data_IF_440181519724
#
_entry.id   IF_440181519724
#
_cell.length_a   1.000
_cell.length_b   1.000
_cell.length_c   1.000
_cell.angle_alpha   90.00
_cell.angle_beta   90.00
_cell.angle_gamma   90.00
#
_symmetry.space_group_name_H-M   'P 1'
#
loop_
_entity.id
_entity.type
_entity.pdbx_description
1 polymer ?
#
# COMPACT_ATOMS: atom_id res chain seq x y z
N UNK A 1 1.17 -19.57 -0.26
CA UNK A 1 0.74 -19.28 -1.64
C UNK A 1 -1.01 -19.49 -1.71
N UNK A 2 -1.32 -18.15 -1.18
CA UNK A 2 -2.81 -17.68 -2.02
C UNK A 2 -3.31 -17.55 -3.49
N UNK A 3 -3.77 -17.96 -4.05
CA UNK A 3 -3.93 -17.92 -5.71
C UNK A 3 -5.21 -16.59 -5.60
N UNK A 4 -4.99 -15.63 -6.23
CA UNK A 4 -6.54 -14.88 -6.28
C UNK A 4 -7.09 -15.68 -7.27
N UNK A 5 -8.25 -15.69 -7.27
CA UNK A 5 -9.39 -16.51 -7.46
C UNK A 5 -9.92 -15.64 -8.48
N UNK A 6 -9.95 -15.69 -9.91
CA UNK A 6 -10.17 -14.57 -10.94
C UNK A 6 -11.76 -14.72 -11.06
N UNK A 7 -12.34 -15.71 -10.83
CA UNK A 7 -14.05 -16.20 -10.84
C UNK A 7 -14.75 -15.09 -9.52
N UNK A 8 -14.08 -14.63 -8.50
CA UNK A 8 -14.32 -12.99 -7.54
C UNK A 8 -14.42 -12.13 -8.64
N UNK A 9 -14.05 -11.66 -9.99
CA UNK A 9 -14.16 -10.48 -10.96
C UNK A 9 -15.51 -9.80 -10.62
N UNK A 10 -15.39 -8.53 -9.98
CA UNK A 10 -16.81 -7.86 -10.39
C UNK A 10 -16.44 -6.81 -10.77
N UNK A 11 -16.94 -7.05 -12.02
CA UNK A 11 -17.30 -5.56 -13.02
C UNK A 11 -16.58 -4.22 -12.86
N UNK A 12 -15.74 -3.71 -12.70
CA UNK A 12 -15.38 -2.31 -12.76
C UNK A 12 -16.64 -1.38 -13.00
N UNK A 13 -17.48 -0.22 -12.56
CA UNK A 13 -17.80 1.00 -13.20
C UNK A 13 -17.05 1.45 -14.48
N UNK A 14 -17.78 1.85 -15.59
CA UNK A 14 -17.40 3.07 -16.51
C UNK A 14 -16.33 3.90 -15.93
N UNK A 15 -15.05 4.05 -16.18
CA UNK A 15 -13.98 5.07 -15.91
C UNK A 15 -13.34 6.15 -17.16
N UNK A 16 -13.73 7.19 -16.69
CA UNK A 16 -12.40 8.44 -17.75
C UNK A 16 -11.61 7.80 -17.70
N UNK A 17 -11.23 8.35 -19.02
CA UNK A 17 -9.78 8.12 -19.70
C UNK A 17 -8.97 9.19 -18.81
N UNK A 18 -9.96 10.70 -18.27
CA UNK A 18 -9.21 11.08 -17.68
C UNK A 18 -8.71 10.95 -16.21
N UNK A 19 -9.43 9.95 -15.35
CA UNK A 19 -9.08 9.38 -14.16
C UNK A 19 -7.29 8.35 -14.16
N UNK A 20 -6.71 8.86 -13.60
CA UNK A 20 -5.01 8.46 -12.93
C UNK A 20 -5.47 6.37 -12.33
N UNK A 21 -6.34 6.34 -12.34
CA UNK A 21 -6.83 5.28 -11.33
C UNK A 21 -7.94 4.48 -11.34
N UNK A 22 -8.27 3.47 -11.45
CA UNK A 22 -9.79 2.58 -10.55
C UNK A 22 -9.15 1.99 -9.67
N UNK A 23 -9.89 1.61 -8.92
CA UNK A 23 -9.87 0.73 -8.00
C UNK A 23 -11.00 -0.02 -7.20
N UNK A 24 -11.14 -1.26 -7.06
CA UNK A 24 -12.20 -2.00 -6.26
C UNK A 24 -12.17 -0.94 -4.82
N UNK A 25 -13.77 -1.02 -4.40
CA UNK A 25 -14.17 -0.22 -4.27
C UNK A 25 -14.05 -0.84 -2.02
N UNK A 26 -14.53 -2.42 -2.08
CA UNK A 26 -14.19 -3.51 -1.00
C UNK A 26 -12.87 -2.95 -0.13
N UNK A 27 -13.16 -2.97 1.40
CA UNK A 27 -12.48 -2.85 2.45
C UNK A 27 -12.21 -4.61 2.44
N UNK A 28 -13.17 -5.66 2.39
CA UNK A 28 -13.17 -6.50 3.35
C UNK A 28 -12.04 -7.39 3.24
N UNK A 29 -10.99 -7.45 2.66
CA UNK A 29 -9.60 -7.77 3.38
C UNK A 29 -8.60 -7.19 3.60
N UNK A 30 -8.63 -7.03 5.00
CA UNK A 30 -7.73 -6.66 5.80
C UNK A 30 -6.25 -7.63 6.16
N UNK A 31 -5.35 -6.54 6.31
CA UNK A 31 -4.03 -7.28 6.44
C UNK A 31 -3.21 -6.35 7.25
N UNK A 32 -3.21 -7.07 8.77
CA UNK A 32 -2.21 -6.28 9.67
C UNK A 32 -1.15 -6.54 8.79
N UNK A 33 -0.49 -5.46 9.22
CA UNK A 33 1.31 -4.98 8.81
C UNK A 33 2.15 -5.78 9.44
N UNK A 34 2.08 -5.27 10.61
CA UNK A 34 2.63 -6.58 11.64
C UNK A 34 3.10 -7.86 11.10
N UNK A 35 1.54 -8.48 11.34
CA UNK A 35 1.41 -9.36 11.20
C UNK A 35 2.26 -9.92 9.99
N UNK A 36 2.06 -9.17 8.71
CA UNK A 36 2.11 -9.52 7.31
C UNK A 36 4.12 -9.72 7.80
N UNK A 37 4.37 -8.61 7.90
CA UNK A 37 6.33 -8.86 7.91
C UNK A 37 6.48 -9.85 8.87
N UNK A 38 6.12 -9.70 10.07
CA UNK A 38 6.86 -11.27 11.42
C UNK A 38 6.21 -12.20 10.42
N UNK A 39 5.37 -12.94 9.54
CA UNK A 39 5.04 -13.88 9.20
C UNK A 39 6.21 -14.57 7.94
N UNK A 40 6.92 -13.74 7.52
CA UNK A 40 7.87 -13.59 6.07
C UNK A 40 9.01 -13.06 6.55
N UNK A 41 9.74 -13.73 7.83
CA UNK A 41 11.17 -12.70 8.28
C UNK A 41 12.40 -13.24 7.07
N UNK A 42 12.82 -13.99 5.98
CA UNK A 42 13.20 -14.86 5.16
C UNK A 42 12.62 -14.00 3.79
N UNK A 43 11.69 -13.40 3.41
CA UNK A 43 11.40 -12.33 2.76
C UNK A 43 12.24 -10.81 2.10
N UNK A 44 13.39 -10.96 1.67
CA UNK A 44 14.16 -10.08 1.29
C UNK A 44 13.34 -8.57 0.89
N UNK A 45 12.12 -8.27 0.06
CA UNK A 45 11.03 -7.23 0.10
C UNK A 45 10.65 -6.74 1.36
N UNK A 46 10.58 -7.57 2.43
CA UNK A 46 9.75 -7.05 3.80
C UNK A 46 10.92 -6.38 4.64
N UNK A 47 11.92 -6.64 4.44
CA UNK A 47 13.14 -6.35 5.55
C UNK A 47 13.26 -4.75 5.15
N UNK A 48 12.68 -4.13 6.69
CA UNK A 48 12.70 -2.68 6.87
C UNK A 48 11.45 -2.17 6.01
N UNK A 49 10.29 -2.77 5.63
CA UNK A 49 9.20 -2.64 5.20
C UNK A 49 8.67 -1.58 5.62
N UNK A 50 8.00 -1.37 7.16
CA UNK A 50 6.95 -0.49 7.81
C UNK A 50 8.41 0.86 8.12
N UNK A 51 9.50 0.97 8.10
CA UNK A 51 9.86 2.26 7.90
C UNK A 51 9.84 3.09 6.30
N UNK A 52 9.99 2.03 5.43
CA UNK A 52 9.75 2.18 3.98
C UNK A 52 8.52 3.00 3.60
N UNK A 53 7.74 2.10 3.83
CA UNK A 53 6.43 2.90 3.85
C UNK A 53 6.10 3.84 4.90
N UNK A 54 6.51 4.29 5.83
CA UNK A 54 6.13 5.65 6.63
C UNK A 54 6.57 6.97 5.70
N UNK A 55 8.62 6.72 5.43
CA UNK A 55 8.93 7.42 4.18
C UNK A 55 7.83 7.54 3.16
N UNK A 56 7.92 6.89 2.18
CA UNK A 56 6.73 6.88 1.11
C UNK A 56 5.93 7.95 1.69
N UNK A 57 5.12 7.95 2.89
CA UNK A 57 4.09 8.45 3.17
C UNK A 57 4.43 9.96 3.56
N UNK A 58 5.16 10.37 4.58
CA UNK A 58 5.91 11.17 4.79
C UNK A 58 6.36 12.08 3.77
N UNK A 59 6.72 11.79 2.30
CA UNK A 59 6.95 12.36 0.96
C UNK A 59 6.04 12.78 0.30
N UNK A 60 4.92 11.58 0.15
CA UNK A 60 3.77 12.58 -0.82
C UNK A 60 2.98 13.15 0.36
N UNK A 61 3.04 13.04 1.65
CA UNK A 61 2.18 14.06 2.68
C UNK A 61 2.64 15.40 2.03
N UNK A 62 4.27 15.57 2.18
CA UNK A 62 4.86 16.41 1.63
C UNK A 62 4.85 16.99 0.53
N UNK A 63 4.56 16.63 -0.29
CA UNK A 63 4.37 17.11 -1.77
C UNK A 63 5.95 16.95 -2.56
N UNK A 64 6.83 16.32 -1.98
CA UNK A 64 7.94 15.89 -2.25
C UNK A 64 7.92 15.10 -3.65
N UNK A 65 8.78 16.05 -4.73
CA UNK A 65 8.82 14.85 -6.03
C UNK A 65 9.72 13.39 -5.51
N UNK A 66 8.91 12.26 -6.01
CA UNK A 66 9.17 11.30 -6.16
C UNK A 66 10.45 10.95 -7.14
N UNK A 67 11.27 10.52 -7.34
CA UNK A 67 13.13 10.81 -7.85
C UNK A 67 13.59 9.00 -8.62
N UNK A 68 12.62 8.49 -7.13
CA UNK A 68 13.53 7.21 -7.29
C UNK A 68 13.63 6.56 -6.27
N UNK A 69 14.25 7.53 -5.25
CA UNK A 69 14.38 7.24 -4.04
C UNK A 69 13.31 7.90 -2.86
N UNK A 70 13.38 6.97 -1.86
CA UNK A 70 12.19 7.64 -0.58
C UNK A 70 13.45 8.55 0.49
N UNK A 71 12.54 10.06 0.45
CA UNK A 71 13.88 10.69 0.87
C UNK A 71 14.09 10.20 2.68
N UNK A 72 15.06 10.75 2.96
CA UNK A 72 15.79 10.50 4.00
C UNK A 72 15.09 11.61 4.94
N UNK A 73 13.99 10.20 6.27
CA UNK A 73 13.23 11.26 7.48
C UNK A 73 13.75 10.30 8.61
N UNK A 74 13.85 11.03 9.88
CA UNK A 74 14.12 10.84 11.17
C UNK A 74 13.36 9.53 11.45
N UNK A 75 13.71 8.69 12.84
CA UNK A 75 12.85 7.65 13.37
C UNK A 75 11.34 9.10 14.19
N UNK A 76 11.98 10.11 14.52
CA UNK A 76 11.14 11.51 15.61
C UNK A 76 9.62 11.97 14.42
N UNK A 77 10.50 11.99 13.28
CA UNK A 77 9.31 11.85 11.68
C UNK A 77 8.53 10.42 11.22
N UNK A 78 9.03 9.72 11.22
CA UNK A 78 8.38 8.70 11.51
C UNK A 78 6.99 8.30 12.17
N UNK A 79 7.46 8.73 13.44
CA UNK A 79 6.47 8.17 14.93
C UNK A 79 5.65 9.42 14.72
N UNK A 80 5.59 10.12 13.67
CA UNK A 80 4.04 11.01 13.53
C UNK A 80 3.35 10.67 12.55
N UNK A 81 3.64 9.73 11.46
CA UNK A 81 3.13 8.74 10.84
C UNK A 81 2.11 8.04 11.68
N UNK A 82 0.70 7.33 11.87
CA UNK A 82 -0.08 6.84 12.74
C UNK A 82 -0.97 6.27 11.49
N UNK A 83 -0.58 4.95 11.43
CA UNK A 83 -1.52 3.87 10.52
C UNK A 83 -2.51 3.33 11.10
N UNK A 84 -3.56 3.94 10.87
CA UNK A 84 -5.04 3.40 11.72
C UNK A 84 -5.08 1.56 11.94
N UNK A 85 -5.05 1.05 12.88
CA UNK A 85 -5.28 -0.59 13.32
C UNK A 85 -3.68 -0.95 12.54
N UNK A 86 -2.87 -0.29 11.95
CA UNK A 86 -1.90 -1.36 11.27
C UNK A 86 -2.05 -1.58 9.64
N UNK A 87 -3.71 -1.65 9.43
CA UNK A 87 -4.27 -2.02 8.44
C UNK A 87 -4.29 -1.70 7.04
N UNK A 88 -3.50 -2.30 6.26
CA UNK A 88 -3.56 -2.33 4.60
C UNK A 88 -4.86 -3.67 4.02
N UNK A 89 -5.54 -2.76 2.90
CA UNK A 89 -6.73 -3.30 2.20
C UNK A 89 -6.26 -3.93 1.06
N UNK A 90 -6.38 -4.99 1.16
CA UNK A 90 -6.23 -6.07 -0.66
C UNK A 90 -6.95 -5.50 -1.43
N UNK A 91 -7.12 -4.92 -2.41
CA UNK A 91 -8.28 -4.78 -3.28
C UNK A 91 -7.85 -6.07 -4.35
N UNK A 92 -9.09 -6.38 -4.98
CA UNK A 92 -9.33 -7.46 -6.33
C UNK A 92 -9.22 -6.60 -7.66
N UNK A 93 -8.39 -5.90 -7.53
CA UNK A 93 -8.75 -5.06 -9.25
C UNK A 93 -7.95 -3.73 -9.06
N UNK A 94 -6.59 -3.22 -9.91
CA UNK A 94 -6.69 -2.11 -9.81
C UNK A 94 -6.64 -1.92 -11.37
N UNK A 95 -7.15 -0.91 -12.04
CA UNK A 95 -6.89 -0.46 -13.17
C UNK A 95 -6.00 0.91 -13.23
N UNK A 96 -5.22 1.15 -14.24
CA UNK A 96 -4.38 2.65 -14.21
C UNK A 96 -4.46 2.66 -15.88
N UNK A 97 -4.52 4.07 -16.21
CA UNK A 97 -4.84 4.37 -17.46
C UNK A 97 -3.28 4.91 -18.06
#
# INVERSE_FOLDING_TARGET
>A
MHTINRSEYTPLPKFSPEQHYQMAKSVKYKIHIGDMVNRHPEEPALKGFIPALKDHILGRLGNRPFDGEEGEFTDEERDRIIIFNNTLYRHSTLRVN
#
